data_IF_971169918905
#
_entry.id   IF_971169918905
#
_cell.length_a   1.000
_cell.length_b   1.000
_cell.length_c   1.000
_cell.angle_alpha   90.00
_cell.angle_beta   90.00
_cell.angle_gamma   90.00
#
_symmetry.space_group_name_H-M   'P 1'
#
loop_
_entity.id
_entity.type
_entity.pdbx_description
1 polymer ?
#
# COMPACT_ATOMS: atom_id res chain seq x y z
N UNK A 1 11.87 3.81 16.52
CA UNK A 1 11.03 2.81 16.31
C UNK A 1 11.18 2.33 15.35
N UNK A 2 10.63 1.21 14.76
CA UNK A 2 10.81 0.05 13.85
C UNK A 2 10.05 0.42 12.51
N UNK A 3 10.76 0.75 11.46
CA UNK A 3 10.32 0.90 9.82
C UNK A 3 9.53 -0.26 9.12
N UNK A 4 9.56 -1.36 9.41
CA UNK A 4 9.02 -2.39 9.18
C UNK A 4 8.90 -3.65 10.30
N UNK A 5 7.87 -4.38 9.77
CA UNK A 5 7.44 -5.42 10.42
C UNK A 5 7.83 -6.32 9.41
N UNK A 6 9.36 -7.03 9.77
CA UNK A 6 9.88 -8.00 9.05
C UNK A 6 9.50 -9.78 9.09
N UNK A 7 8.67 -9.43 10.53
CA UNK A 7 7.94 -11.06 10.38
C UNK A 7 6.87 -11.18 9.44
N UNK A 8 6.02 -10.28 9.31
CA UNK A 8 5.21 -10.61 8.30
C UNK A 8 5.59 -10.15 6.58
N UNK A 9 6.96 -10.57 6.58
CA UNK A 9 7.41 -10.35 5.03
C UNK A 9 6.87 -11.55 4.29
N UNK A 10 6.51 -11.48 2.63
CA UNK A 10 6.00 -12.31 2.17
C UNK A 10 7.08 -13.32 1.21
N UNK A 11 8.13 -12.58 0.68
CA UNK A 11 9.15 -13.55 -0.30
C UNK A 11 10.61 -13.18 1.06
N UNK A 12 11.66 -13.97 0.53
CA UNK A 12 12.88 -14.12 0.89
C UNK A 12 13.55 -12.42 0.47
N UNK A 13 13.29 -11.88 -0.62
CA UNK A 13 13.67 -11.06 -1.68
C UNK A 13 13.15 -9.65 -0.54
N UNK A 14 11.66 -9.38 -0.17
CA UNK A 14 11.42 -8.46 0.13
C UNK A 14 11.95 -8.49 1.90
N UNK A 15 12.08 -9.64 2.26
CA UNK A 15 12.68 -9.60 3.75
C UNK A 15 13.71 -8.85 3.65
N UNK A 16 15.01 -9.41 2.95
CA UNK A 16 16.30 -8.95 2.86
C UNK A 16 16.02 -7.30 2.68
N UNK A 17 15.68 -6.77 1.17
CA UNK A 17 15.30 -5.47 1.28
C UNK A 17 14.92 -4.94 2.38
N UNK A 18 14.11 -5.19 2.86
CA UNK A 18 13.33 -4.56 3.85
C UNK A 18 14.47 -4.51 5.34
N UNK A 19 15.20 -5.33 5.44
CA UNK A 19 16.55 -5.41 6.72
C UNK A 19 17.34 -4.31 6.20
N UNK A 20 17.58 -4.22 5.00
CA UNK A 20 18.89 -3.63 4.80
C UNK A 20 18.07 -2.14 4.80
N UNK A 21 16.84 -1.48 4.00
CA UNK A 21 15.93 -0.35 4.29
C UNK A 21 16.05 0.02 5.88
N UNK A 22 16.19 -0.96 6.63
CA UNK A 22 15.59 -0.92 8.09
C UNK A 22 16.77 -0.20 8.68
N UNK A 23 17.99 -0.86 8.35
CA UNK A 23 19.48 -0.63 8.73
C UNK A 23 19.53 0.80 8.56
N UNK A 24 19.01 1.36 7.33
CA UNK A 24 19.50 2.52 6.56
C UNK A 24 18.75 3.49 7.01
N UNK A 25 17.93 3.16 7.92
CA UNK A 25 16.61 4.12 8.32
C UNK A 25 16.03 4.71 7.44
N UNK A 26 15.55 3.95 5.96
CA UNK A 26 14.63 4.11 5.11
C UNK A 26 13.30 3.99 4.87
N UNK A 27 12.60 4.95 4.82
CA UNK A 27 11.66 4.65 5.02
C UNK A 27 10.80 4.35 3.33
N UNK A 28 10.50 3.08 2.76
CA UNK A 28 10.13 2.91 1.46
C UNK A 28 9.30 3.86 1.14
N UNK A 29 7.75 4.36 1.96
CA UNK A 29 6.61 5.18 1.31
C UNK A 29 6.47 6.77 1.75
N UNK A 30 7.97 7.21 2.60
CA UNK A 30 8.34 8.46 2.66
C UNK A 30 8.67 9.09 0.85
N UNK A 31 8.28 10.34 1.01
CA UNK A 31 8.60 10.83 -0.60
C UNK A 31 10.36 10.24 -1.26
N UNK A 32 11.15 10.34 -0.61
CA UNK A 32 12.06 10.11 -0.89
C UNK A 32 12.69 8.43 -1.29
N UNK A 33 12.16 7.32 0.01
CA UNK A 33 12.63 6.50 -0.13
C UNK A 33 11.52 5.88 -1.33
N UNK A 34 10.02 6.67 -1.47
CA UNK A 34 9.32 5.67 -2.87
C UNK A 34 10.12 6.43 -3.97
N UNK A 35 10.33 7.24 -3.87
CA UNK A 35 11.41 7.80 -5.25
C UNK A 35 12.59 7.54 -5.93
N UNK A 36 13.25 6.84 -4.38
CA UNK A 36 14.69 6.39 -5.00
C UNK A 36 14.92 5.02 -4.65
N UNK A 37 14.14 4.08 -4.01
CA UNK A 37 14.39 2.58 -3.57
C UNK A 37 13.09 1.75 -3.81
N UNK A 38 12.18 2.49 -3.96
CA UNK A 38 10.30 1.52 -3.77
C UNK A 38 10.10 0.89 -5.65
N UNK A 39 11.06 1.02 -6.29
CA UNK A 39 11.09 0.50 -7.61
C UNK A 39 9.18 0.99 -8.54
N UNK A 40 8.81 1.42 -7.62
CA UNK A 40 6.98 1.91 -8.30
C UNK A 40 7.20 3.14 -8.72
N UNK A 41 6.25 2.82 -10.17
CA UNK A 41 6.50 4.02 -10.92
C UNK A 41 5.11 4.63 -10.79
N UNK A 42 4.84 5.95 -10.03
CA UNK A 42 3.44 6.38 -9.78
C UNK A 42 2.98 6.97 -11.08
N UNK A 43 1.31 7.13 -10.95
CA UNK A 43 0.56 6.96 -12.23
C UNK A 43 0.14 8.36 -11.94
N UNK A 44 0.36 9.28 -10.83
CA UNK A 44 -0.34 10.51 -10.27
C UNK A 44 0.09 10.62 -8.98
N UNK A 45 0.55 11.81 -8.87
CA UNK A 45 0.89 12.80 -7.77
C UNK A 45 -0.52 13.27 -7.14
N UNK A 46 -0.46 14.04 -6.20
CA UNK A 46 -0.94 15.02 -6.22
C UNK A 46 -1.01 15.47 -5.06
N UNK A 47 -0.28 16.64 -4.35
CA UNK A 47 0.05 17.09 -2.96
C UNK A 47 0.31 15.80 -2.12
N UNK A 48 -0.90 15.41 -1.75
CA UNK A 48 -0.76 14.78 -0.06
C UNK A 48 -0.98 13.45 -0.33
N UNK A 49 -1.12 12.72 -1.49
CA UNK A 49 -1.15 11.25 -2.23
C UNK A 49 -0.51 11.00 -3.36
N UNK A 50 0.16 9.87 -3.43
CA UNK A 50 1.08 8.97 -4.48
C UNK A 50 0.35 8.18 -4.89
N UNK A 51 -0.32 7.54 -6.23
CA UNK A 51 -0.70 6.41 -6.91
C UNK A 51 0.42 5.20 -7.40
N UNK A 52 0.37 4.31 -7.17
CA UNK A 52 1.22 3.91 -7.80
C UNK A 52 0.38 2.03 -7.94
N UNK A 53 0.88 1.34 -8.93
CA UNK A 53 0.70 -0.03 -9.22
C UNK A 53 1.63 -0.93 -8.05
N UNK A 54 0.93 -1.48 -7.83
CA UNK A 54 1.36 -2.28 -6.49
C UNK A 54 2.30 -3.44 -7.63
N UNK A 55 3.88 -3.61 -7.60
CA UNK A 55 4.95 -4.63 -8.03
C UNK A 55 4.79 -6.04 -7.56
N UNK A 56 3.87 -6.07 -6.38
CA UNK A 56 3.76 -7.58 -6.39
C UNK A 56 2.15 -7.41 -5.88
N UNK A 57 1.02 -8.08 -7.02
CA UNK A 57 0.31 -7.95 -6.33
C UNK A 57 -0.81 -9.08 -6.34
N UNK A 58 -1.65 -8.76 -5.49
CA UNK A 58 -2.41 -9.82 -4.62
C UNK A 58 -3.04 -10.76 -5.59
N UNK A 59 -2.71 -12.33 -5.53
CA UNK A 59 -3.50 -13.31 -6.84
C UNK A 59 -4.91 -12.73 -6.37
N UNK A 60 -5.49 -12.75 -7.87
CA UNK A 60 -6.28 -12.81 -8.98
C UNK A 60 -7.10 -11.81 -8.74
N UNK A 61 -6.02 -10.49 -8.87
CA UNK A 61 -6.75 -8.84 -8.65
C UNK A 61 -6.00 -8.56 -10.02
N UNK A 62 -7.05 -8.44 -10.76
CA UNK A 62 -6.44 -7.78 -12.16
C UNK A 62 -6.09 -6.30 -12.31
N UNK A 63 -6.01 -5.32 -11.20
CA UNK A 63 -5.72 -4.74 -11.01
C UNK A 63 -5.43 -4.39 -9.11
N UNK A 64 -4.17 -3.86 -9.12
CA UNK A 64 -3.56 -3.20 -7.48
C UNK A 64 -2.62 -2.51 -7.89
N UNK A 65 -3.55 -1.63 -6.95
CA UNK A 65 -3.09 0.22 -6.43
C UNK A 65 -2.83 0.41 -5.37
N UNK A 66 -1.79 0.70 -4.93
CA UNK A 66 -1.72 1.68 -3.84
C UNK A 66 -1.63 2.62 -3.34
N UNK A 67 -2.46 3.53 -2.60
CA UNK A 67 -2.20 5.32 -2.45
C UNK A 67 -2.05 5.57 -1.32
N UNK A 68 -0.81 6.53 -1.08
CA UNK A 68 0.63 6.05 -0.28
C UNK A 68 0.20 8.20 -0.10
N UNK A 69 -0.23 7.76 1.11
CA UNK A 69 0.21 9.48 1.93
C UNK A 69 1.51 10.29 1.68
N UNK A 70 1.94 11.28 1.76
CA UNK A 70 3.36 11.66 1.84
C UNK A 70 3.67 11.81 2.87
N UNK A 71 2.43 11.96 3.78
CA UNK A 71 2.54 11.82 5.50
C UNK A 71 3.33 11.10 6.57
N UNK A 72 3.94 11.13 6.87
CA UNK A 72 4.74 9.35 7.24
C UNK A 72 3.66 9.21 8.80
N UNK A 73 2.34 8.42 8.24
CA UNK A 73 1.31 7.99 9.50
C UNK A 73 0.60 6.84 9.55
N UNK A 74 0.53 6.19 10.20
CA UNK A 74 0.40 4.64 10.67
C UNK A 74 -0.91 4.42 10.73
N UNK A 75 -1.66 5.62 10.60
CA UNK A 75 -3.43 5.36 11.43
C UNK A 75 -3.97 6.89 10.35
N UNK A 76 -4.84 5.93 9.83
CA UNK A 76 -5.96 7.25 8.74
C UNK A 76 -6.40 8.28 9.56
N UNK A 77 -6.43 7.97 11.00
CA UNK A 77 -6.97 8.94 12.15
C UNK A 77 -6.21 10.07 11.93
N UNK A 78 -4.79 9.98 12.16
CA UNK A 78 -3.89 10.75 11.70
C UNK A 78 -3.44 11.65 10.91
N UNK A 79 -4.31 11.36 9.58
CA UNK A 79 -4.16 12.23 8.48
C UNK A 79 -4.77 13.68 8.86
N UNK A 80 -3.69 14.62 8.42
CA UNK A 80 -4.20 16.21 8.24
C UNK A 80 -5.56 16.13 7.62
N UNK A 81 -6.12 17.47 7.99
CA UNK A 81 -7.00 17.40 6.59
C UNK A 81 -7.46 17.69 5.45
N UNK A 82 -5.79 18.41 5.33
CA UNK A 82 -5.31 18.02 3.57
C UNK A 82 -5.35 16.78 2.94
N UNK A 83 -4.82 15.65 4.01
CA UNK A 83 -4.83 14.27 3.63
C UNK A 83 -5.89 13.93 3.28
N UNK A 84 -6.81 14.11 4.47
CA UNK A 84 -7.84 13.36 4.19
C UNK A 84 -8.88 13.87 3.35
N UNK A 85 -9.13 15.16 2.52
CA UNK A 85 -9.39 15.20 1.48
C UNK A 85 -8.86 15.12 0.10
N UNK A 86 -7.54 15.00 0.53
CA UNK A 86 -6.61 15.01 -0.85
C UNK A 86 -6.78 13.02 -1.36
N UNK A 87 -7.17 12.37 -0.29
CA UNK A 87 -7.82 11.13 -0.38
C UNK A 87 -8.45 10.50 -1.19
N UNK A 88 -10.01 11.45 -1.27
CA UNK A 88 -11.01 11.43 -2.30
C UNK A 88 -10.79 11.87 -3.75
N UNK A 89 -9.62 12.90 -3.95
CA UNK A 89 -8.84 13.18 -5.09
C UNK A 89 -8.12 12.09 -5.91
N UNK A 90 -7.61 11.64 -5.10
CA UNK A 90 -6.89 10.22 -5.96
C UNK A 90 -7.60 9.41 -5.65
N UNK A 91 -8.82 8.89 -5.09
CA UNK A 91 -9.29 7.87 -5.26
C UNK A 91 -10.33 8.16 -6.57
N UNK A 92 -10.91 9.41 -6.86
CA UNK A 92 -11.51 9.51 -8.12
C UNK A 92 -10.26 9.88 -9.35
N UNK A 93 -9.14 9.83 -9.14
CA UNK A 93 -8.41 10.11 -10.40
C UNK A 93 -8.00 8.34 -10.75
N UNK A 94 -8.13 7.37 -9.78
CA UNK A 94 -8.05 6.25 -9.89
C UNK A 94 -9.28 5.58 -10.74
N UNK A 95 -10.15 6.21 -10.54
CA UNK A 95 -11.61 5.52 -11.05
C UNK A 95 -11.48 6.26 -12.25
N UNK A 96 -11.31 7.32 -12.60
CA UNK A 96 -11.95 7.45 -13.85
C UNK A 96 -10.53 6.97 -14.86
N UNK A 97 -9.35 7.09 -14.41
CA UNK A 97 -8.13 6.44 -15.67
C UNK A 97 -8.00 5.40 -15.59
N UNK A 98 -8.59 4.21 -14.83
CA UNK A 98 -8.69 2.83 -14.94
C UNK A 98 -10.62 2.24 -15.35
N UNK A 99 -11.23 3.11 -15.39
CA UNK A 99 -12.80 2.95 -15.90
C UNK A 99 -13.37 2.44 -14.68
N UNK A 100 -13.13 2.30 -13.39
CA UNK A 100 -13.44 1.62 -12.58
C UNK A 100 -14.87 1.85 -12.30
N UNK A 101 -15.91 0.87 -11.92
CA UNK A 101 -17.36 0.55 -11.34
C UNK A 101 -17.47 -0.30 -10.67
N UNK A 102 -15.93 -0.88 -10.25
CA UNK A 102 -16.43 -2.10 -8.96
C UNK A 102 -14.96 -2.26 -8.86
N UNK A 103 -14.70 -1.98 -6.93
CA UNK A 103 -13.36 -2.08 -6.77
C UNK A 103 -13.41 -2.34 -5.21
N UNK A 104 -12.47 -3.21 -4.23
CA UNK A 104 -12.39 -2.90 -2.87
C UNK A 104 -11.29 -2.30 -2.53
N UNK A 105 -11.62 -1.64 -1.01
CA UNK A 105 -10.46 -0.76 -0.81
C UNK A 105 -10.08 -1.73 0.38
N UNK A 106 -9.11 -1.72 0.77
CA UNK A 106 -8.43 -2.18 2.06
C UNK A 106 -7.11 -1.72 2.70
N UNK A 107 -7.58 -1.06 4.23
CA UNK A 107 -6.28 -0.18 4.33
C UNK A 107 -6.00 -1.08 6.27
N UNK A 108 -4.66 -1.22 6.35
CA UNK A 108 -3.93 -1.61 8.21
C UNK A 108 -3.47 -0.32 8.59
N UNK A 109 -4.47 -0.05 9.75
CA UNK A 109 -3.76 1.16 10.44
C UNK A 109 -3.41 0.30 11.94
N UNK A 110 -2.71 1.38 11.97
CA UNK A 110 -1.82 0.89 13.48
C UNK A 110 -0.71 -0.03 13.52
N UNK A 111 -0.69 -0.80 14.62
CA UNK A 111 0.18 -1.52 14.24
C UNK A 111 0.12 -3.26 13.74
N UNK A 112 1.18 -3.36 13.14
CA UNK A 112 1.34 -3.97 12.30
C UNK A 112 1.15 -5.35 12.36
N UNK A 113 1.74 -6.05 13.96
CA UNK A 113 1.27 -7.13 14.75
C UNK A 113 -0.27 -7.54 14.16
N UNK A 114 -1.23 -6.57 14.53
CA UNK A 114 -2.24 -6.78 14.41
C UNK A 114 -3.04 -6.69 13.08
N UNK A 115 -2.23 -6.23 12.24
CA UNK A 115 -2.99 -5.68 10.95
C UNK A 115 -2.49 -6.87 9.45
N UNK A 116 -0.93 -7.13 10.08
CA UNK A 116 -0.58 -8.04 9.03
C UNK A 116 0.12 -7.08 7.92
N UNK A 117 0.49 -5.56 8.33
CA UNK A 117 1.00 -4.79 7.84
C UNK A 117 3.01 -5.36 7.56
N UNK A 118 3.68 -4.97 6.69
CA UNK A 118 4.75 -5.06 6.48
C UNK A 118 5.76 -3.89 6.73
N UNK A 119 4.96 -2.34 6.02
CA UNK A 119 5.69 -0.99 6.52
C UNK A 119 4.65 -0.31 6.97
N UNK A 120 6.05 0.47 8.02
CA UNK A 120 4.80 1.20 9.04
C UNK A 120 5.05 2.81 8.39
N UNK A 121 4.46 2.90 7.20
CA UNK A 121 3.77 4.01 6.53
C UNK A 121 2.81 3.42 6.06
N UNK A 122 1.60 4.52 6.41
CA UNK A 122 -0.21 4.33 6.01
C UNK A 122 0.34 3.88 4.17
N UNK A 123 -0.61 3.09 3.89
CA UNK A 123 -1.38 3.04 2.44
C UNK A 123 -2.36 2.25 2.24
N UNK A 124 -3.24 2.78 1.25
CA UNK A 124 -4.81 2.21 0.84
C UNK A 124 -4.64 0.94 -0.04
N UNK A 125 -4.70 -0.31 -0.23
CA UNK A 125 -4.80 -0.67 -1.03
C UNK A 125 -6.10 -0.56 -1.64
N UNK A 126 -6.05 -0.37 -3.04
CA UNK A 126 -7.13 -0.40 -4.68
C UNK A 126 -7.27 -1.37 -5.14
N UNK A 127 -7.97 -2.87 -5.07
CA UNK A 127 -7.81 -3.94 -5.58
C UNK A 127 -9.57 -4.75 -6.49
N UNK A 128 -9.45 -5.09 -7.46
CA UNK A 128 -10.05 -5.12 -8.29
C UNK A 128 -10.18 -6.75 -8.91
N UNK A 129 -10.63 -7.50 -8.51
CA UNK A 129 -10.96 -9.20 -8.70
C UNK A 129 -10.92 -9.29 -10.31
N UNK A 130 -10.11 -10.51 -10.49
CA UNK A 130 -10.23 -10.73 -11.89
C UNK A 130 -11.27 -12.06 -11.94
N UNK A 131 -12.10 -12.27 -12.46
CA UNK A 131 -13.85 -12.95 -12.58
C UNK A 131 -12.97 -13.74 -13.17
N UNK A 132 -11.87 -14.91 -14.02
CA UNK A 132 -11.43 -15.50 -14.14
C UNK A 132 -10.82 -16.35 -13.48
N UNK A 133 -10.16 -15.33 -12.62
CA UNK A 133 -9.47 -16.17 -11.89
C UNK A 133 -9.51 -16.61 -10.33
N UNK A 134 -10.44 -15.87 -9.72
CA UNK A 134 -11.06 -14.98 -8.50
C UNK A 134 -12.26 -16.21 -8.06
N UNK A 135 -12.38 -16.59 -9.27
CA UNK A 135 -13.46 -18.47 -9.06
C UNK A 135 -13.04 -19.23 -8.08
N UNK A 136 -11.52 -19.68 -8.64
CA UNK A 136 -11.51 -20.72 -7.54
C UNK A 136 -10.24 -20.44 -6.66
N UNK A 137 -9.70 -19.32 -6.52
CA UNK A 137 -9.33 -18.38 -5.54
C UNK A 137 -9.65 -16.79 -5.18
N UNK A 138 -10.21 -16.80 -4.65
CA UNK A 138 -10.82 -14.91 -4.09
C UNK A 138 -9.53 -14.35 -3.87
N UNK A 139 -9.91 -13.20 -4.15
CA UNK A 139 -8.64 -11.51 -3.46
C UNK A 139 -8.98 -11.85 -1.92
N UNK A 140 -7.30 -11.52 -1.40
CA UNK A 140 -7.60 -12.38 0.02
C UNK A 140 -6.56 -11.08 0.55
N UNK A 141 -7.33 -10.12 1.74
CA UNK A 141 -6.25 -9.25 2.08
C UNK A 141 -6.58 -9.73 3.78
N UNK A 142 -5.23 -10.23 4.48
CA UNK A 142 -4.77 -10.57 5.75
C UNK A 142 -4.88 -9.30 6.51
N UNK A 143 -5.22 -9.13 7.81
CA UNK A 143 -5.50 -8.60 9.29
C UNK A 143 -4.67 -8.51 9.84
N UNK A 144 -4.03 -9.66 9.88
CA UNK A 144 -2.95 -10.16 11.49
C UNK A 144 -1.86 -10.95 11.00
N UNK A 145 -0.93 -10.64 11.94
CA UNK A 145 0.40 -11.82 11.80
C UNK A 145 0.52 -13.03 11.27
N UNK A 146 0.64 -13.72 10.04
CA UNK A 146 0.47 -15.11 10.15
C UNK A 146 1.98 -15.26 11.22
N UNK A 147 1.31 -16.20 12.63
CA UNK A 147 1.95 -17.38 13.32
C UNK A 147 2.03 -18.31 12.93
#
# INVERSE_FOLDING_TARGET
MSLYCLENHRTQEQLLRMQDLERRGVCLFCPDGLAEHSGLEPVWSGGSWTIAPNDFPYKSTSLHLLLIPTEHVTDMADLSDEARTGFFDALLFAREKYGLDSYGIGVRNGLCERTGGTIRHLHVHLLVGDPATAAESPVRMRFSSAL
#
